data_IF_820098941028
#
_entry.id   IF_820098941028
#
_cell.length_a   1.000
_cell.length_b   1.000
_cell.length_c   1.000
_cell.angle_alpha   90.00
_cell.angle_beta   90.00
_cell.angle_gamma   90.00
#
_symmetry.space_group_name_H-M   'P 1'
#
loop_
_entity.id
_entity.type
_entity.pdbx_description
1 polymer ?
#
# COMPACT_ATOMS: atom_id res chain seq x y z
N UNK A 1 -8.59 -30.71 26.81
CA UNK A 1 -8.61 -30.43 25.21
C UNK A 1 -9.97 -29.70 25.27
N UNK A 2 -9.59 -28.19 24.21
CA UNK A 2 -10.82 -27.24 24.45
C UNK A 2 -10.92 -26.25 25.89
N UNK A 3 -9.65 -25.34 26.46
CA UNK A 3 -9.64 -24.51 27.17
C UNK A 3 -8.01 -23.89 26.75
N UNK A 4 -7.65 -23.78 25.84
CA UNK A 4 -5.96 -22.80 25.44
C UNK A 4 -6.59 -21.67 24.42
N UNK A 5 -7.93 -21.13 23.94
CA UNK A 5 -8.23 -20.35 22.73
C UNK A 5 -8.46 -18.85 23.54
N UNK A 6 -8.71 -18.46 24.90
CA UNK A 6 -9.47 -17.47 25.55
C UNK A 6 -8.21 -16.45 26.05
N UNK A 7 -7.14 -17.14 26.05
CA UNK A 7 -5.91 -16.30 26.66
C UNK A 7 -5.01 -15.03 25.65
N UNK A 8 -5.75 -15.52 24.73
CA UNK A 8 -5.25 -14.60 23.35
C UNK A 8 -5.81 -13.15 23.19
N UNK A 9 -7.21 -13.16 23.65
CA UNK A 9 -8.17 -12.06 23.67
C UNK A 9 -7.72 -10.71 24.55
N UNK A 10 -7.03 -11.28 26.04
CA UNK A 10 -7.44 -10.22 26.85
C UNK A 10 -6.06 -9.81 27.29
N UNK A 11 -5.69 -9.61 26.44
CA UNK A 11 -4.01 -8.63 26.20
C UNK A 11 -4.11 -7.59 25.49
N UNK A 12 -4.88 -7.30 25.13
CA UNK A 12 -5.50 -6.01 23.95
C UNK A 12 -5.55 -4.57 24.87
N UNK A 13 -5.36 -4.93 26.11
CA UNK A 13 -5.27 -3.50 27.19
C UNK A 13 -4.19 -3.19 27.89
N UNK A 14 -2.77 -4.05 27.81
CA UNK A 14 -1.60 -3.62 28.37
C UNK A 14 -1.21 -2.86 26.98
N UNK A 15 -1.07 -0.99 27.00
CA UNK A 15 -0.23 -0.22 25.83
C UNK A 15 1.24 -0.61 26.07
N UNK A 16 1.54 -1.97 25.75
CA UNK A 16 3.42 -1.98 24.85
C UNK A 16 2.74 -1.73 23.35
N UNK A 17 2.78 -0.37 23.03
CA UNK A 17 2.77 0.10 22.16
C UNK A 17 3.85 -0.87 21.57
N UNK A 18 4.23 -1.95 20.55
CA UNK A 18 5.54 -2.08 20.07
C UNK A 18 6.19 -0.84 19.59
N UNK A 19 7.43 -0.87 19.87
CA UNK A 19 8.64 0.00 19.69
C UNK A 19 8.24 0.33 18.34
N UNK A 20 7.63 1.62 18.05
CA UNK A 20 7.30 2.17 16.66
C UNK A 20 9.00 2.05 15.88
N UNK A 21 9.00 1.55 15.07
CA UNK A 21 10.49 1.02 14.43
C UNK A 21 10.73 2.50 13.75
N UNK A 22 10.92 3.09 14.46
CA UNK A 22 11.66 4.26 13.61
C UNK A 22 12.59 3.84 12.37
N UNK A 23 12.21 3.45 11.47
CA UNK A 23 11.81 3.07 9.58
C UNK A 23 13.08 4.42 9.44
N UNK A 24 14.13 4.49 9.19
CA UNK A 24 14.84 5.53 8.81
C UNK A 24 14.40 5.01 6.86
N UNK A 25 13.53 5.28 6.65
CA UNK A 25 12.52 5.91 5.56
C UNK A 25 13.62 6.35 4.58
N UNK A 26 14.68 5.81 3.92
CA UNK A 26 15.47 6.32 2.66
C UNK A 26 15.78 4.81 2.03
N UNK A 27 14.51 4.87 1.21
CA UNK A 27 14.57 3.61 0.03
C UNK A 27 15.82 3.89 -0.28
N UNK A 28 16.10 2.88 -0.77
CA UNK A 28 17.96 3.05 -1.45
C UNK A 28 17.99 3.56 -2.91
N UNK A 29 16.35 3.34 -3.89
CA UNK A 29 16.19 2.82 -4.90
C UNK A 29 15.51 4.70 -5.34
N UNK A 30 15.89 5.23 -5.91
CA UNK A 30 15.31 6.36 -6.87
C UNK A 30 14.19 6.12 -6.78
N UNK A 31 12.90 6.29 -6.37
CA UNK A 31 11.49 6.48 -6.70
C UNK A 31 10.59 7.29 -7.70
N UNK A 32 9.99 7.43 -8.22
CA UNK A 32 9.17 8.00 -8.91
C UNK A 32 7.38 7.78 -8.22
N UNK A 33 7.37 9.38 -8.36
CA UNK A 33 5.81 9.11 -7.48
C UNK A 33 4.46 10.09 -8.09
N UNK A 34 3.73 9.64 -8.12
CA UNK A 34 2.26 10.70 -8.87
C UNK A 34 1.07 10.34 -8.20
N UNK A 35 0.12 10.98 -9.18
CA UNK A 35 -1.48 10.81 -8.55
C UNK A 35 -1.83 10.17 -9.92
N UNK A 36 -2.91 9.27 -10.28
CA UNK A 36 -3.68 9.28 -10.99
C UNK A 36 -5.00 9.68 -10.94
N UNK A 37 -5.67 10.58 -11.87
CA UNK A 37 -6.84 11.38 -11.97
C UNK A 37 -8.07 10.33 -12.23
N UNK A 38 -9.10 9.46 -11.10
CA UNK A 38 -9.82 8.82 -11.53
C UNK A 38 -10.95 9.71 -11.05
N UNK A 39 -12.71 9.12 -11.42
CA UNK A 39 -14.02 10.08 -11.64
C UNK A 39 -14.14 9.93 -9.69
N UNK A 40 -14.12 11.21 -9.52
CA UNK A 40 -14.51 11.95 -8.47
C UNK A 40 -13.13 11.81 -7.65
N UNK A 41 -11.85 11.53 -8.02
CA UNK A 41 -11.16 11.70 -6.79
C UNK A 41 -9.54 11.09 -7.37
N UNK A 42 -8.41 10.78 -6.83
CA UNK A 42 -7.51 10.82 -7.66
C UNK A 42 -6.46 9.86 -6.52
N UNK A 43 -5.63 8.99 -7.60
CA UNK A 43 -5.22 8.01 -6.94
C UNK A 43 -3.41 7.82 -6.68
N UNK A 44 -3.10 8.21 -4.92
CA UNK A 44 -1.31 8.08 -5.08
C UNK A 44 -0.83 6.68 -5.80
N UNK A 45 0.01 6.96 -6.24
CA UNK A 45 1.16 6.16 -6.27
C UNK A 45 2.32 6.11 -6.37
N UNK A 46 3.37 4.83 -5.92
CA UNK A 46 5.25 5.13 -6.11
C UNK A 46 5.59 4.19 -6.83
N UNK A 47 6.55 3.77 -7.55
CA UNK A 47 7.26 3.11 -8.26
C UNK A 47 8.54 3.10 -8.31
N UNK A 48 9.53 1.64 -8.50
CA UNK A 48 11.06 1.94 -8.54
C UNK A 48 11.67 0.65 -8.88
N UNK A 49 12.61 1.13 -9.61
CA UNK A 49 12.97 -0.38 -9.87
C UNK A 49 12.70 -0.65 -11.79
N UNK A 50 13.24 -1.68 -11.82
CA UNK A 50 13.39 -1.56 -13.93
C UNK A 50 12.86 -3.05 -13.98
N UNK A 51 11.84 -3.83 -14.90
CA UNK A 51 12.19 -5.27 -15.59
C UNK A 51 10.79 -5.17 -15.24
N UNK A 52 9.93 -6.42 -15.16
CA UNK A 52 8.97 -6.99 -15.38
C UNK A 52 7.62 -6.14 -13.86
N UNK A 53 7.07 -5.51 -14.16
CA UNK A 53 6.23 -5.14 -13.53
C UNK A 53 5.57 -6.05 -12.49
N UNK A 54 5.35 -5.67 -11.60
CA UNK A 54 5.02 -5.77 -10.17
C UNK A 54 3.68 -4.67 -9.16
N UNK A 55 2.70 -5.40 -9.06
CA UNK A 55 1.75 -3.91 -8.77
C UNK A 55 1.02 -4.78 -7.23
N UNK A 56 1.79 -4.14 -6.32
CA UNK A 56 1.27 -4.58 -4.90
C UNK A 56 -0.16 -3.50 -4.45
N UNK A 57 -0.80 -4.33 -3.99
CA UNK A 57 -2.54 -3.79 -3.45
C UNK A 57 -2.32 -4.40 -1.96
N UNK A 58 -2.72 -2.59 -1.25
CA UNK A 58 -2.72 -3.14 0.24
C UNK A 58 -4.80 -3.04 0.36
N UNK A 59 -5.07 -3.50 1.80
CA UNK A 59 -6.34 -3.20 2.00
C UNK A 59 -6.71 -2.41 2.76
N UNK A 60 -7.94 -2.66 3.88
CA UNK A 60 -7.99 -1.47 4.50
C UNK A 60 -7.46 -0.90 5.72
N UNK A 61 -7.23 -0.02 6.88
CA UNK A 61 -6.44 0.44 7.61
C UNK A 61 -5.07 0.46 7.35
N UNK A 62 -4.48 0.37 5.98
CA UNK A 62 -3.06 0.53 5.83
C UNK A 62 -3.13 1.40 4.57
N UNK A 63 -1.55 1.86 3.87
CA UNK A 63 -1.74 2.47 3.32
C UNK A 63 -0.79 1.96 2.21
N UNK A 64 0.10 2.35 0.89
CA UNK A 64 1.30 1.39 0.49
C UNK A 64 2.44 1.46 1.23
N UNK A 65 2.83 2.20 2.30
CA UNK A 65 3.99 2.12 3.26
C UNK A 65 3.53 0.64 3.97
N UNK A 66 2.75 -0.26 4.06
CA UNK A 66 3.15 -1.45 4.50
C UNK A 66 3.96 -2.38 3.64
N UNK A 67 4.53 -2.05 2.73
CA UNK A 67 5.28 -2.60 1.41
C UNK A 67 6.58 -2.18 1.52
N UNK A 68 6.83 -0.87 2.22
CA UNK A 68 8.54 -0.68 2.25
C UNK A 68 9.51 -1.42 2.18
N UNK A 69 9.25 -2.52 2.77
CA UNK A 69 10.57 -3.61 2.55
C UNK A 69 10.38 -4.39 1.79
N UNK A 70 9.08 -4.62 1.47
CA UNK A 70 8.97 -5.34 -0.01
C UNK A 70 9.53 -4.75 -1.38
N UNK A 71 8.37 -3.48 -1.06
CA UNK A 71 9.14 -2.68 -2.34
C UNK A 71 10.63 -2.04 -2.48
N UNK A 72 11.91 -2.03 -1.51
CA UNK A 72 12.78 -1.65 -1.79
C UNK A 72 13.82 -3.42 -2.24
N UNK A 73 12.80 -4.44 -1.63
CA UNK A 73 13.51 -5.62 -1.90
C UNK A 73 13.21 -6.10 -3.35
N UNK A 74 12.22 -5.86 -3.84
CA UNK A 74 12.25 -6.67 -4.85
C UNK A 74 12.41 -5.18 -6.24
N UNK A 75 12.08 -3.83 -5.99
CA UNK A 75 12.70 -3.32 -6.77
C UNK A 75 14.51 -3.40 -7.35
N UNK A 76 15.13 -4.42 -6.53
CA UNK A 76 16.13 -4.60 -7.44
C UNK A 76 16.16 -5.44 -8.62
N UNK A 77 15.16 -5.72 -8.57
CA UNK A 77 14.97 -7.13 -9.93
C UNK A 77 13.59 -6.55 -11.02
N UNK A 78 12.51 -6.28 -10.54
CA UNK A 78 11.47 -5.80 -10.97
C UNK A 78 11.04 -4.39 -10.48
N UNK A 79 10.22 -3.88 -11.76
CA UNK A 79 9.87 -2.69 -11.48
C UNK A 79 8.07 -2.38 -10.77
N UNK A 80 8.50 -1.90 -9.54
CA UNK A 80 7.42 -2.13 -8.55
C UNK A 80 6.40 -1.03 -8.63
N UNK A 81 5.05 -1.49 -8.51
CA UNK A 81 4.15 -0.33 -8.49
C UNK A 81 3.47 -0.52 -7.31
N UNK A 82 3.28 0.19 -6.06
CA UNK A 82 2.20 0.38 -4.83
C UNK A 82 1.44 2.16 -5.10
N UNK A 83 0.38 1.30 -4.51
CA UNK A 83 -0.46 2.54 -4.63
C UNK A 83 -1.94 2.56 -3.72
N UNK A 84 -1.88 3.42 -3.74
CA UNK A 84 -2.93 3.84 -2.29
C UNK A 84 -4.51 4.12 -2.63
N UNK A 85 -5.06 2.89 -2.30
CA UNK A 85 -6.62 2.70 -2.83
C UNK A 85 -7.24 3.97 -2.62
N UNK A 86 -8.48 4.17 -3.06
CA UNK A 86 -9.36 5.21 -2.87
C UNK A 86 -9.56 5.19 -1.10
N UNK A 87 -9.66 5.97 -0.70
CA UNK A 87 -9.69 6.46 1.15
C UNK A 87 -8.85 6.07 1.80
N UNK A 88 -7.41 5.56 1.00
CA UNK A 88 -6.49 5.40 1.75
C UNK A 88 -5.06 6.43 1.63
N UNK A 89 -4.33 5.96 2.80
CA UNK A 89 -3.24 7.29 2.66
C UNK A 89 -3.30 7.98 1.91
N UNK A 90 -2.38 8.48 0.75
CA UNK A 90 -2.29 9.95 0.08
C UNK A 90 -3.37 9.50 -0.52
N UNK A 91 -4.22 8.88 -1.45
CA UNK A 91 -5.38 9.18 -2.48
C UNK A 91 -6.27 9.78 -1.89
N UNK A 92 -7.38 10.15 -2.42
CA UNK A 92 -8.56 10.93 -2.07
C UNK A 92 -9.26 10.14 -1.70
N UNK A 93 -10.61 10.69 -0.82
CA UNK A 93 -11.68 10.32 -0.63
C UNK A 93 -12.85 10.06 -1.72
N UNK A 94 -13.77 8.87 -1.90
CA UNK A 94 -14.53 8.90 -2.96
C UNK A 94 -16.08 10.31 -2.75
N UNK A 95 -15.96 10.77 -3.89
CA UNK A 95 -16.49 11.92 -4.12
C UNK A 95 -17.98 11.37 -5.26
N UNK A 96 -17.65 10.06 -5.77
CA UNK A 96 -18.50 9.39 -6.58
C UNK A 96 -18.90 7.88 -6.19
N UNK A 97 -19.65 7.35 -6.59
CA UNK A 97 -19.46 5.36 -6.85
C UNK A 97 -18.57 4.91 -7.76
N UNK A 98 -17.90 4.12 -7.12
CA UNK A 98 -16.54 3.43 -7.33
C UNK A 98 -16.67 2.37 -7.33
N UNK A 99 -15.84 1.24 -7.90
CA UNK A 99 -15.19 -0.32 -8.03
C UNK A 99 -13.74 -0.33 -7.45
N UNK A 100 -13.35 -0.93 -6.88
CA UNK A 100 -11.70 -1.26 -6.47
C UNK A 100 -11.08 -1.92 -7.56
N UNK A 101 -11.91 -2.47 -8.40
CA UNK A 101 -11.43 -3.38 -9.53
C UNK A 101 -11.36 -2.31 -10.88
N UNK A 102 -11.99 -1.83 -10.87
CA UNK A 102 -12.15 -0.20 -12.13
C UNK A 102 -10.62 0.47 -11.66
N UNK A 103 -10.53 0.69 -10.28
CA UNK A 103 -9.40 1.48 -9.69
C UNK A 103 -8.04 0.88 -9.95
N UNK A 104 -8.00 -0.28 -10.16
CA UNK A 104 -6.72 -0.91 -10.14
C UNK A 104 -6.63 -1.21 -11.84
N UNK A 105 -7.96 -1.11 -12.43
CA UNK A 105 -7.42 -1.00 -13.54
C UNK A 105 -7.31 0.26 -14.38
N UNK A 106 -7.47 1.69 -14.24
CA UNK A 106 -7.04 2.87 -14.44
C UNK A 106 -5.81 2.98 -13.61
N UNK A 107 -5.04 2.31 -13.14
CA UNK A 107 -3.77 1.88 -12.64
C UNK A 107 -2.89 1.67 -13.82
N UNK A 108 -2.98 0.25 -14.19
CA UNK A 108 -2.84 -0.61 -15.16
C UNK A 108 -2.69 0.36 -16.36
N UNK A 109 -4.11 0.78 -17.10
CA UNK A 109 -4.11 1.80 -18.53
C UNK A 109 -3.21 3.16 -17.75
N UNK A 110 -3.20 3.96 -16.80
CA UNK A 110 -2.29 5.19 -17.15
C UNK A 110 -0.73 4.61 -16.76
N UNK A 111 -0.27 3.66 -16.05
CA UNK A 111 1.69 3.13 -15.96
C UNK A 111 1.33 2.46 -17.37
N UNK A 112 0.54 2.36 -18.15
CA UNK A 112 1.09 1.28 -19.09
C UNK A 112 1.57 0.18 -18.96
N UNK A 113 0.98 -0.71 -18.05
CA UNK A 113 1.27 -1.83 -18.04
C UNK A 113 0.41 -2.96 -18.16
#
# INVERSE_FOLDING_TARGET
MKKLAIVFYLLALIGIKPPAQKYNNSSSFKSDSGYIFIDGGKLFYETAGDGEYIVLLHDGMVSHEIWDTQFDLLAKKYRIVRYDRRAYGKSSDPQANYSHIEDLNRVFKQLKI
#
